data_IF_880127343009
#
_entry.id   IF_880127343009
#
_cell.length_a   1.000
_cell.length_b   1.000
_cell.length_c   1.000
_cell.angle_alpha   90.00
_cell.angle_beta   90.00
_cell.angle_gamma   90.00
#
_symmetry.space_group_name_H-M   'P 1'
#
loop_
_entity.id
_entity.type
_entity.pdbx_description
1 polymer ?
#
# COMPACT_ATOMS: atom_id res chain seq x y z
N UNK A 1 4.95 8.23 -6.98
CA UNK A 1 3.58 8.68 -6.31
C UNK A 1 2.39 8.32 -6.77
N UNK A 2 2.39 7.41 -7.42
CA UNK A 2 1.00 7.32 -8.35
C UNK A 2 0.45 6.08 -7.51
N UNK A 3 0.78 4.65 -7.14
CA UNK A 3 0.85 3.76 -6.57
C UNK A 3 -0.11 4.52 -4.89
N UNK A 4 0.82 5.62 -4.48
CA UNK A 4 0.13 5.95 -2.64
C UNK A 4 -1.30 6.96 -3.15
N UNK A 5 -1.44 6.94 -4.53
CA UNK A 5 -2.34 8.32 -4.58
C UNK A 5 -3.92 7.11 -5.06
N UNK A 6 -3.52 6.42 -5.86
CA UNK A 6 -4.25 5.90 -6.09
C UNK A 6 -4.60 4.75 -4.82
N UNK A 7 -3.65 4.20 -3.84
CA UNK A 7 -4.40 3.46 -2.60
C UNK A 7 -5.20 4.17 -2.27
N UNK A 8 -5.20 5.53 -1.50
CA UNK A 8 -6.17 6.50 -0.77
C UNK A 8 -7.29 6.80 -1.92
N UNK A 9 -7.38 6.69 -2.70
CA UNK A 9 -8.64 6.76 -3.44
C UNK A 9 -9.84 5.71 -3.44
N UNK A 10 -8.99 4.11 -3.76
CA UNK A 10 -9.23 2.89 -3.69
C UNK A 10 -9.76 2.24 -2.93
N UNK A 11 -9.30 2.95 -1.68
CA UNK A 11 -9.15 2.59 0.13
C UNK A 11 -9.16 1.03 -0.06
N UNK A 12 -8.12 0.91 -0.80
CA UNK A 12 -7.87 -0.88 -0.64
C UNK A 12 -6.30 -0.80 0.03
N UNK A 13 -6.04 -2.16 0.86
CA UNK A 13 -5.13 -2.42 1.39
C UNK A 13 -3.98 -2.64 0.50
N UNK A 14 -2.74 -2.41 0.80
CA UNK A 14 -1.58 -2.34 -0.44
C UNK A 14 -0.72 -3.18 0.55
N UNK A 15 -0.53 -4.64 0.08
CA UNK A 15 0.48 -5.58 0.71
C UNK A 15 1.74 -5.47 0.13
N UNK A 16 2.72 -4.71 0.63
CA UNK A 16 4.09 -4.26 -0.68
C UNK A 16 4.94 -5.70 0.10
N UNK A 17 5.40 -6.61 -0.88
CA UNK A 17 6.44 -7.48 -0.14
C UNK A 17 8.07 -6.99 -0.77
N UNK A 18 8.46 -7.13 -0.20
CA UNK A 18 10.08 -6.94 -0.22
C UNK A 18 10.89 -8.56 -0.03
N UNK A 19 12.12 -8.59 -0.03
CA UNK A 19 12.92 -9.94 0.02
C UNK A 19 13.06 -10.85 1.46
N UNK A 20 11.95 -9.92 2.54
CA UNK A 20 11.97 -10.68 3.75
C UNK A 20 10.81 -10.22 4.57
N UNK A 21 10.15 -9.44 3.86
CA UNK A 21 9.01 -8.64 5.19
C UNK A 21 7.60 -8.25 4.36
N UNK A 22 6.36 -8.36 4.19
CA UNK A 22 5.26 -8.09 3.92
C UNK A 22 5.31 -6.44 4.73
N UNK A 23 4.99 -5.48 3.81
CA UNK A 23 4.09 -4.17 4.63
C UNK A 23 2.85 -3.71 4.32
N UNK A 24 1.88 -3.96 4.84
CA UNK A 24 0.84 -4.03 5.48
C UNK A 24 0.28 -2.02 5.27
N UNK A 25 -0.37 -1.63 4.59
CA UNK A 25 -0.87 -0.41 4.29
C UNK A 25 -1.81 -0.35 4.33
N UNK A 26 -2.56 -0.28 5.34
CA UNK A 26 -4.26 -0.02 5.44
C UNK A 26 -3.81 1.72 6.16
N UNK A 27 -4.51 2.35 5.06
CA UNK A 27 -5.18 3.78 5.06
C UNK A 27 -3.92 4.52 4.88
N UNK A 28 -3.45 4.31 3.57
CA UNK A 28 -2.21 4.59 2.69
C UNK A 28 -1.25 5.87 2.98
N UNK A 29 -0.68 5.17 4.10
CA UNK A 29 0.47 5.68 5.30
C UNK A 29 1.80 5.10 5.16
#
# INVERSE_FOLDING_TARGET
TATKFISQIVQREIIVRDATRFHHFKDGL
#
